data_IF_163941464145
#
_entry.id   IF_163941464145
#
_cell.length_a   1.000
_cell.length_b   1.000
_cell.length_c   1.000
_cell.angle_alpha   90.00
_cell.angle_beta   90.00
_cell.angle_gamma   90.00
#
_symmetry.space_group_name_H-M   'P 1'
#
loop_
_entity.id
_entity.type
_entity.pdbx_description
1 polymer ?
#
# COMPACT_ATOMS: atom_id res chain seq x y z
N UNK A 1 -40.68 -1.07 13.91
CA UNK A 1 -40.42 -2.47 13.22
C UNK A 1 -40.46 -2.70 11.86
N UNK A 2 -39.33 -3.68 11.67
CA UNK A 2 -38.28 -4.35 12.15
C UNK A 2 -36.34 -3.95 11.40
N UNK A 3 -35.69 -3.64 12.58
CA UNK A 3 -34.54 -3.60 12.36
C UNK A 3 -34.09 -5.72 12.05
N UNK A 4 -33.68 -5.72 10.90
CA UNK A 4 -33.33 -6.84 10.85
C UNK A 4 -32.28 -7.05 10.90
N UNK A 5 -31.80 -7.39 12.27
CA UNK A 5 -30.52 -7.54 13.03
C UNK A 5 -29.73 -8.78 11.85
N UNK A 6 -28.61 -8.30 11.20
CA UNK A 6 -27.88 -9.31 10.20
C UNK A 6 -26.87 -9.63 11.54
N UNK A 7 -26.98 -10.76 11.61
CA UNK A 7 -25.96 -11.50 12.78
C UNK A 7 -24.53 -11.43 12.34
N UNK A 8 -23.68 -10.80 13.88
CA UNK A 8 -22.14 -10.62 13.42
C UNK A 8 -21.78 -11.41 12.84
N UNK A 9 -21.71 -12.69 12.35
CA UNK A 9 -21.21 -13.62 11.22
C UNK A 9 -21.13 -13.61 10.06
N UNK A 10 -22.67 -13.21 9.72
CA UNK A 10 -23.36 -13.04 8.59
C UNK A 10 -22.24 -11.07 7.84
N UNK A 11 -21.66 -10.15 9.20
CA UNK A 11 -21.50 -9.00 8.49
C UNK A 11 -19.81 -9.07 8.12
N UNK A 12 -19.26 -9.84 9.01
CA UNK A 12 -17.37 -10.00 9.09
C UNK A 12 -17.64 -11.01 7.48
N UNK A 13 -18.76 -11.74 7.15
CA UNK A 13 -18.40 -12.80 5.63
C UNK A 13 -18.60 -11.81 4.03
N UNK A 14 -19.50 -10.65 4.62
CA UNK A 14 -19.31 -9.83 3.54
C UNK A 14 -18.24 -8.75 3.55
N UNK A 15 -17.44 -8.29 5.00
CA UNK A 15 -16.11 -7.45 4.80
C UNK A 15 -15.67 -8.44 3.76
N UNK A 16 -15.43 -9.89 4.09
CA UNK A 16 -14.52 -10.61 3.69
C UNK A 16 -14.42 -10.46 1.85
N UNK A 17 -15.54 -10.53 1.67
CA UNK A 17 -15.64 -10.41 0.22
C UNK A 17 -15.94 -9.73 -0.59
N UNK A 18 -15.86 -8.36 0.20
CA UNK A 18 -15.39 -6.88 -0.61
C UNK A 18 -13.95 -6.90 -0.17
N UNK A 19 -13.23 -7.44 0.27
CA UNK A 19 -11.65 -7.42 0.31
C UNK A 19 -11.46 -8.32 -0.53
N UNK A 20 -11.69 -9.87 -0.29
CA UNK A 20 -11.17 -10.24 -1.55
C UNK A 20 -11.74 -9.94 -2.94
N UNK A 21 -12.70 -8.96 -2.92
CA UNK A 21 -12.76 -8.27 -4.55
C UNK A 21 -12.21 -7.38 -4.40
N UNK A 22 -11.84 -6.48 -3.73
CA UNK A 22 -10.74 -5.44 -3.57
C UNK A 22 -9.31 -6.13 -4.26
N UNK A 23 -8.78 -7.87 -3.53
CA UNK A 23 -7.92 -8.23 -3.89
C UNK A 23 -7.48 -8.68 -5.37
N UNK A 24 -8.32 -9.40 -6.18
CA UNK A 24 -9.11 -9.17 -7.22
C UNK A 24 -8.84 -8.45 -8.18
N UNK A 25 -9.45 -6.61 -8.31
CA UNK A 25 -9.10 -5.55 -8.64
C UNK A 25 -7.91 -5.64 -9.00
N UNK A 26 -6.89 -5.71 -7.24
CA UNK A 26 -5.76 -5.23 -7.67
C UNK A 26 -5.03 -6.52 -8.12
N UNK A 27 -5.05 -7.72 -8.47
CA UNK A 27 -3.91 -8.65 -9.34
C UNK A 27 -5.07 -8.05 -10.73
N UNK A 28 -6.00 -7.61 -10.98
CA UNK A 28 -6.69 -7.56 -12.47
C UNK A 28 -5.63 -6.07 -13.35
N UNK A 29 -5.52 -5.22 -12.05
CA UNK A 29 -4.55 -4.02 -12.18
C UNK A 29 -3.04 -4.68 -12.37
N UNK A 30 -2.45 -5.69 -11.62
CA UNK A 30 -1.16 -5.93 -12.05
C UNK A 30 -1.38 -6.95 -13.62
N UNK A 31 -2.18 -7.46 -13.49
CA UNK A 31 -2.45 -8.22 -15.26
C UNK A 31 -2.44 -7.54 -16.35
N UNK A 32 -2.81 -6.43 -16.26
CA UNK A 32 -3.02 -4.86 -16.84
C UNK A 32 -2.15 -4.47 -17.53
N UNK A 33 -1.07 -4.47 -16.05
CA UNK A 33 0.37 -3.46 -16.31
C UNK A 33 1.25 -4.77 -17.30
N UNK A 34 1.11 -6.01 -16.59
CA UNK A 34 1.93 -7.28 -17.67
C UNK A 34 0.92 -6.79 -18.87
N UNK A 35 0.09 -7.00 -19.32
CA UNK A 35 -0.52 -6.54 -20.75
C UNK A 35 0.22 -5.31 -21.24
N UNK A 36 0.05 -4.16 -20.51
CA UNK A 36 0.42 -2.90 -20.98
C UNK A 36 2.40 -2.98 -21.34
N UNK A 37 3.01 -3.61 -20.67
CA UNK A 37 4.22 -3.60 -20.42
C UNK A 37 4.87 -4.75 -21.39
N UNK A 38 4.23 -5.63 -21.93
CA UNK A 38 4.82 -6.88 -22.95
C UNK A 38 4.08 -6.43 -24.46
N UNK A 39 3.83 -5.78 -24.34
CA UNK A 39 2.70 -4.85 -25.80
C UNK A 39 1.87 -6.09 -26.11
N UNK A 40 1.38 -7.24 -24.92
CA UNK A 40 0.26 -8.26 -25.50
C UNK A 40 -0.93 -7.86 -25.89
N UNK A 41 -1.51 -6.62 -25.30
CA UNK A 41 -2.73 -5.99 -26.35
C UNK A 41 -2.75 -5.69 -27.85
N UNK A 42 -1.81 -6.09 -28.47
CA UNK A 42 -2.01 -5.93 -29.80
C UNK A 42 -1.78 -7.72 -30.50
N UNK A 43 -1.65 -8.44 -29.70
CA UNK A 43 -1.19 -9.81 -30.07
C UNK A 43 -2.90 -10.69 -30.51
N UNK A 44 -4.22 -9.89 -29.94
CA UNK A 44 -5.13 -10.12 -30.74
C UNK A 44 -5.84 -9.11 -31.45
N UNK A 45 -6.17 -9.07 -32.93
CA UNK A 45 -6.90 -8.31 -33.42
C UNK A 45 -7.98 -7.81 -33.52
N UNK A 46 -8.83 -8.11 -32.52
CA UNK A 46 -10.41 -7.84 -32.34
C UNK A 46 -10.73 -8.47 -30.55
N UNK A 47 -11.66 -7.96 -30.51
CA UNK A 47 -12.53 -8.07 -29.38
C UNK A 47 -14.09 -8.19 -29.39
N UNK A 48 -14.59 -9.44 -28.46
CA UNK A 48 -14.16 -10.20 -27.11
C UNK A 48 -13.16 -11.05 -27.88
N UNK A 49 -13.06 -11.85 -29.25
CA UNK A 49 -12.61 -12.65 -29.73
C UNK A 49 -10.93 -12.42 -29.39
N UNK A 50 -9.68 -13.72 -29.55
CA UNK A 50 -8.82 -13.32 -30.12
C UNK A 50 -8.39 -14.11 -31.42
N UNK A 51 -8.36 -13.07 -32.75
CA UNK A 51 -8.54 -13.86 -33.72
C UNK A 51 -9.60 -14.60 -34.56
N UNK A 52 -10.91 -14.15 -33.81
CA UNK A 52 -12.20 -14.69 -33.85
C UNK A 52 -12.38 -16.01 -33.59
N UNK A 53 -11.44 -16.25 -32.44
CA UNK A 53 -11.73 -17.48 -31.93
C UNK A 53 -11.56 -17.39 -30.29
N UNK A 54 -12.43 -17.82 -28.93
CA UNK A 54 -12.14 -18.03 -27.46
C UNK A 54 -11.19 -18.67 -27.26
N UNK A 55 -10.41 -19.91 -27.80
CA UNK A 55 -9.53 -20.22 -27.47
C UNK A 55 -7.99 -20.46 -29.01
N UNK A 56 -7.34 -19.84 -29.27
CA UNK A 56 -6.16 -20.12 -30.49
C UNK A 56 -5.40 -21.40 -30.69
N UNK A 57 -5.85 -22.15 -31.54
CA UNK A 57 -5.05 -23.48 -31.69
C UNK A 57 -3.88 -23.55 -30.76
N UNK A 58 -2.62 -22.52 -31.41
CA UNK A 58 -1.40 -22.14 -31.45
C UNK A 58 -1.49 -20.67 -30.82
N UNK A 59 -1.60 -20.81 -29.79
CA UNK A 59 -1.25 -19.15 -29.30
C UNK A 59 0.25 -18.55 -28.81
N UNK A 60 0.73 -17.88 -28.87
CA UNK A 60 1.71 -16.79 -28.32
C UNK A 60 1.90 -16.81 -27.00
N UNK A 61 2.55 -16.09 -26.71
CA UNK A 61 2.52 -16.25 -25.43
C UNK A 61 2.16 -14.77 -25.24
N UNK A 62 2.33 -13.60 -25.91
CA UNK A 62 1.75 -12.11 -25.72
C UNK A 62 0.01 -12.61 -25.77
N UNK A 63 -0.23 -13.64 -26.86
CA UNK A 63 -1.85 -14.05 -26.95
C UNK A 63 -2.05 -14.74 -25.41
N UNK A 64 -1.74 -15.76 -24.77
CA UNK A 64 -2.07 -16.11 -23.81
C UNK A 64 -2.17 -14.75 -22.68
N UNK A 65 -1.03 -14.06 -22.35
CA UNK A 65 -1.24 -13.01 -21.48
C UNK A 65 -2.31 -12.11 -21.69
N UNK A 66 -2.86 -11.63 -23.22
CA UNK A 66 -3.99 -11.03 -23.18
C UNK A 66 -4.98 -11.27 -23.22
N UNK A 67 -5.38 -13.05 -23.45
CA UNK A 67 -6.20 -13.28 -23.39
C UNK A 67 -6.56 -14.13 -21.29
N UNK A 68 -5.53 -14.01 -20.87
CA UNK A 68 -5.41 -14.49 -19.72
C UNK A 68 -6.17 -13.52 -18.81
N UNK A 69 -5.65 -12.09 -19.31
CA UNK A 69 -6.09 -10.41 -18.77
C UNK A 69 -7.70 -10.76 -19.03
N UNK A 70 -8.14 -11.20 -20.21
CA UNK A 70 -9.61 -10.73 -20.57
C UNK A 70 -10.30 -11.96 -19.66
N UNK A 71 -9.82 -13.23 -19.75
CA UNK A 71 -10.51 -14.02 -18.41
C UNK A 71 -10.46 -14.16 -17.11
N UNK A 72 -9.49 -12.78 -16.68
CA UNK A 72 -10.02 -12.42 -15.48
C UNK A 72 -10.54 -10.81 -15.22
N UNK A 73 -10.58 -9.96 -16.20
CA UNK A 73 -11.89 -9.38 -15.90
C UNK A 73 -13.31 -10.01 -15.95
N UNK A 74 -13.32 -10.89 -16.64
CA UNK A 74 -14.89 -11.65 -16.93
C UNK A 74 -14.97 -12.16 -15.01
N UNK A 75 -14.22 -12.42 -14.45
CA UNK A 75 -14.12 -12.88 -12.86
C UNK A 75 -14.40 -12.15 -12.15
N UNK A 76 -13.40 -10.88 -12.47
CA UNK A 76 -13.65 -9.86 -11.62
C UNK A 76 -15.00 -9.26 -11.38
N UNK A 77 -15.40 -9.20 -12.93
CA UNK A 77 -16.70 -8.71 -13.34
C UNK A 77 -18.29 -9.62 -12.82
N UNK A 78 -17.65 -10.85 -12.48
CA UNK A 78 -18.63 -11.43 -11.90
C UNK A 78 -18.62 -10.92 -10.08
N UNK A 79 -17.55 -11.04 -9.69
CA UNK A 79 -17.40 -10.52 -8.35
C UNK A 79 -18.13 -9.06 -7.71
N UNK A 80 -17.48 -7.99 -8.72
CA UNK A 80 -18.37 -6.89 -8.65
C UNK A 80 -19.49 -7.01 -9.17
N UNK A 81 -19.98 -7.71 -9.85
CA UNK A 81 -21.85 -7.51 -9.83
C UNK A 81 -22.71 -8.36 -8.65
N UNK A 82 -21.70 -9.47 -8.09
CA UNK A 82 -22.10 -9.76 -6.85
C UNK A 82 -21.72 -8.97 -5.53
N UNK A 83 -21.21 -8.20 -5.40
CA UNK A 83 -21.03 -6.97 -4.52
C UNK A 83 -22.18 -6.20 -4.23
N UNK A 84 -22.75 -5.64 -6.32
CA UNK A 84 -23.66 -4.55 -6.27
C UNK A 84 -25.22 -5.30 -5.40
N UNK A 85 -25.19 -6.62 -5.90
CA UNK A 85 -26.23 -7.24 -5.75
C UNK A 85 -26.34 -7.84 -3.68
N UNK A 86 -25.14 -7.73 -3.39
CA UNK A 86 -24.78 -8.03 -2.02
C UNK A 86 -25.20 -6.55 -0.93
N UNK A 87 -24.60 -5.95 -1.81
CA UNK A 87 -25.24 -4.41 -0.97
C UNK A 87 -26.71 -4.22 -0.84
N UNK A 88 -27.07 -4.36 -2.36
CA UNK A 88 -28.74 -3.68 -2.36
C UNK A 88 -29.48 -4.91 -1.33
N UNK A 89 -29.24 -6.29 -1.48
CA UNK A 89 -30.01 -6.69 -0.49
C UNK A 89 -29.38 -6.42 1.06
N UNK A 90 -28.64 -6.58 1.69
CA UNK A 90 -28.17 -6.05 2.97
C UNK A 90 -28.31 -4.85 3.41
N UNK A 91 -28.11 -3.71 2.76
CA UNK A 91 -28.52 -2.30 3.04
C UNK A 91 -29.72 -1.75 2.02
N UNK A 92 -30.67 -1.66 1.70
CA UNK A 92 -31.56 -1.36 0.73
C UNK A 92 -31.33 -0.13 1.15
N UNK A 93 -31.51 0.73 1.95
CA UNK A 93 -31.99 1.85 2.73
C UNK A 93 -30.34 2.79 3.26
N UNK A 94 -29.31 2.18 3.05
CA UNK A 94 -28.11 2.95 2.64
C UNK A 94 -27.93 3.46 1.82
N UNK A 95 -28.23 4.85 1.06
CA UNK A 95 -28.36 5.48 0.21
C UNK A 95 -26.68 5.43 -0.44
N UNK A 96 -25.41 5.80 0.18
CA UNK A 96 -24.10 6.21 0.19
C UNK A 96 -23.41 4.80 -0.27
N UNK A 97 -24.29 3.57 0.07
CA UNK A 97 -23.49 1.96 0.20
C UNK A 97 -24.12 1.62 -1.50
N UNK A 98 -25.38 1.57 -1.54
CA UNK A 98 -25.85 1.63 -2.56
C UNK A 98 -25.69 2.55 -3.71
N UNK A 99 -25.32 3.61 -3.89
CA UNK A 99 -24.65 4.58 -4.71
C UNK A 99 -23.64 3.99 -4.98
N UNK A 100 -22.52 4.02 -4.12
CA UNK A 100 -20.90 3.83 -3.94
C UNK A 100 -20.81 2.58 -5.04
N UNK A 101 -22.17 1.28 -4.54
CA UNK A 101 -21.74 -0.01 -5.14
C UNK A 101 -22.36 -0.05 -6.45
N UNK A 102 -23.24 1.01 -7.01
CA UNK A 102 -24.25 1.26 -8.29
C UNK A 102 -22.71 1.89 -9.38
N UNK A 103 -21.70 3.08 -8.34
CA UNK A 103 -20.94 3.41 -9.26
C UNK A 103 -19.60 2.40 -9.94
N UNK A 104 -19.51 1.91 -8.70
CA UNK A 104 -18.30 1.00 -9.14
C UNK A 104 -18.47 -0.03 -10.06
N UNK A 105 -20.08 -0.78 -10.15
CA UNK A 105 -20.39 -1.60 -11.36
C UNK A 105 -20.43 -0.44 -12.92
N UNK A 106 -21.30 0.26 -13.32
CA UNK A 106 -21.02 1.39 -14.02
C UNK A 106 -19.56 1.78 -14.43
N UNK A 107 -18.52 2.20 -13.41
CA UNK A 107 -17.16 2.16 -14.24
C UNK A 107 -16.37 1.25 -14.59
N UNK A 108 -16.67 -0.13 -13.86
CA UNK A 108 -16.36 -1.34 -14.00
C UNK A 108 -16.81 -1.66 -15.72
N UNK A 109 -17.93 -1.30 -15.88
CA UNK A 109 -18.39 -1.43 -17.35
C UNK A 109 -17.79 -0.44 -18.14
N UNK A 110 -17.78 0.73 -17.72
CA UNK A 110 -16.48 1.69 -18.91
C UNK A 110 -15.34 1.10 -18.98
N UNK A 111 -14.85 0.95 -18.19
CA UNK A 111 -13.41 0.08 -18.06
C UNK A 111 -13.24 -1.13 -19.25
N UNK A 112 -14.07 -2.12 -19.43
CA UNK A 112 -14.29 -2.84 -19.80
C UNK A 112 -14.61 -2.88 -21.34
N UNK A 113 -15.33 -2.09 -21.50
CA UNK A 113 -15.63 -0.99 -22.93
C UNK A 113 -14.10 0.01 -23.23
N UNK A 114 -13.65 0.64 -22.61
CA UNK A 114 -12.49 1.28 -22.94
C UNK A 114 -10.99 0.30 -23.25
N UNK A 115 -11.54 -0.98 -22.34
CA UNK A 115 -10.25 -1.62 -22.75
C UNK A 115 -10.56 -2.72 -24.27
N UNK A 116 -11.95 -2.62 -24.83
CA UNK A 116 -11.94 -2.83 -26.04
C UNK A 116 -11.65 -2.24 -26.99
N UNK A 117 -11.90 -0.92 -26.74
CA UNK A 117 -11.75 0.14 -27.48
C UNK A 117 -10.23 0.08 -27.82
N UNK A 118 -9.88 0.43 -26.40
CA UNK A 118 -8.10 0.16 -26.64
C UNK A 118 -7.07 -0.54 -27.78
N UNK A 119 -7.26 -1.84 -27.94
CA UNK A 119 -7.65 -2.92 -28.43
C UNK A 119 -7.92 -2.93 -29.70
N UNK A 120 -8.99 -2.51 -30.22
CA UNK A 120 -9.73 -2.36 -31.37
C UNK A 120 -8.83 -1.41 -32.27
N UNK A 121 -8.42 -0.02 -31.62
CA UNK A 121 -7.91 1.20 -31.57
C UNK A 121 -6.51 0.62 -32.12
N UNK A 122 -5.72 -0.10 -31.77
CA UNK A 122 -4.57 0.00 -31.90
C UNK A 122 -3.74 0.59 -30.62
N UNK A 123 -3.99 0.37 -29.74
CA UNK A 123 -3.12 1.11 -28.18
C UNK A 123 -3.44 2.66 -28.55
N UNK A 124 -4.04 3.53 -29.03
CA UNK A 124 -4.22 4.93 -29.15
C UNK A 124 -3.29 5.43 -27.58
N UNK A 125 -1.97 5.96 -27.90
CA UNK A 125 -1.70 6.49 -25.87
C UNK A 125 -2.59 7.54 -24.79
N UNK A 126 -3.31 8.23 -25.86
CA UNK A 126 -4.76 8.56 -24.72
C UNK A 126 -5.60 7.70 -24.66
N UNK A 127 -5.66 6.94 -25.04
CA UNK A 127 -6.58 5.90 -24.93
C UNK A 127 -6.41 4.65 -23.75
N UNK A 128 -4.86 4.23 -23.79
CA UNK A 128 -4.57 3.54 -22.67
C UNK A 128 -4.41 4.57 -21.65
N UNK A 129 -4.10 5.70 -21.65
CA UNK A 129 -3.99 6.53 -20.43
C UNK A 129 -5.42 6.53 -19.32
N UNK A 130 -6.20 7.03 -20.58
CA UNK A 130 -7.87 6.91 -19.82
C UNK A 130 -8.19 5.45 -19.15
N UNK A 131 -7.80 4.26 -19.97
CA UNK A 131 -7.97 3.20 -18.84
C UNK A 131 -7.71 2.75 -17.91
N UNK A 132 -6.30 3.08 -18.07
CA UNK A 132 -5.45 3.08 -16.53
C UNK A 132 -6.32 4.14 -15.50
N UNK A 133 -6.59 5.45 -16.14
CA UNK A 133 -6.72 6.15 -15.26
C UNK A 133 -8.60 5.73 -14.03
N UNK A 134 -9.15 5.16 -15.53
CA UNK A 134 -10.41 4.73 -14.80
C UNK A 134 -10.48 3.55 -13.96
N UNK A 135 -9.61 3.13 -14.01
CA UNK A 135 -8.44 1.60 -13.51
C UNK A 135 -8.40 2.49 -11.58
N UNK A 136 -7.76 3.10 -11.89
CA UNK A 136 -7.70 4.13 -10.61
C UNK A 136 -9.14 5.18 -9.48
N UNK A 137 -10.07 5.51 -10.13
CA UNK A 137 -11.50 5.96 -10.06
C UNK A 137 -12.26 4.56 -9.47
N UNK A 138 -12.03 2.97 -10.11
CA UNK A 138 -12.65 2.18 -10.05
C UNK A 138 -12.51 1.97 -8.50
N UNK A 139 -10.98 2.03 -8.15
CA UNK A 139 -10.14 1.53 -7.31
C UNK A 139 -10.82 2.66 -5.45
N UNK A 140 -10.77 4.02 -5.98
CA UNK A 140 -11.12 4.69 -5.40
C UNK A 140 -12.86 4.74 -4.31
N UNK A 141 -13.57 4.18 -5.60
CA UNK A 141 -15.15 3.40 -4.99
C UNK A 141 -14.91 2.53 -4.32
N UNK A 142 -14.01 1.83 -4.56
CA UNK A 142 -14.10 0.30 -3.70
C UNK A 142 -13.57 0.94 -2.55
N UNK A 143 -12.14 1.24 -1.94
CA UNK A 143 -12.14 2.12 -1.09
C UNK A 143 -13.20 2.48 -0.22
N UNK A 144 -14.10 3.55 -0.82
CA UNK A 144 -15.14 4.00 -0.02
C UNK A 144 -16.57 3.35 0.42
N UNK A 145 -16.51 2.71 -0.71
CA UNK A 145 -17.72 1.25 -0.37
C UNK A 145 -16.66 0.32 1.09
N UNK A 146 -16.04 -0.06 0.71
CA UNK A 146 -14.75 -0.87 2.08
C UNK A 146 -14.91 -0.01 3.25
N UNK A 147 -14.70 1.27 3.28
CA UNK A 147 -14.30 1.95 4.82
C UNK A 147 -15.87 2.11 5.25
N UNK A 148 -16.96 2.82 4.08
CA UNK A 148 -18.17 2.80 4.66
C UNK A 148 -18.69 1.95 4.79
N UNK A 149 -18.20 0.59 4.69
CA UNK A 149 -19.63 -0.49 5.06
C UNK A 149 -18.71 -1.16 6.32
N UNK A 150 -17.05 -0.89 6.51
CA UNK A 150 -16.71 -1.32 7.46
C UNK A 150 -16.90 -0.11 8.63
N UNK A 151 -17.42 0.96 8.65
CA UNK A 151 -17.31 1.93 9.37
C UNK A 151 -18.89 2.37 10.45
N UNK A 152 -19.83 1.87 8.95
CA UNK A 152 -21.21 0.87 8.99
C UNK A 152 -21.80 0.13 10.05
N UNK A 153 -20.53 -1.21 9.82
CA UNK A 153 -21.08 -2.41 10.59
C UNK A 153 -20.49 -2.16 11.95
N UNK A 154 -19.74 -0.93 11.98
CA UNK A 154 -19.27 -1.04 13.09
C UNK A 154 -20.13 -0.21 14.46
N UNK A 155 -20.57 0.85 13.92
CA UNK A 155 -21.23 2.19 14.25
C UNK A 155 -22.78 0.88 14.98
N UNK A 156 -23.41 -0.18 14.41
CA UNK A 156 -23.91 -0.84 15.22
C UNK A 156 -23.96 -1.72 16.29
N UNK A 157 -22.56 -1.53 16.97
CA UNK A 157 -22.25 -2.42 18.03
C UNK A 157 -22.38 -0.61 19.58
N UNK A 158 -22.72 -0.96 20.41
CA UNK A 158 -23.28 0.16 21.60
C UNK A 158 -21.79 0.56 21.72
N UNK A 159 -21.97 1.83 21.12
CA UNK A 159 -20.65 2.78 21.67
C UNK A 159 -21.01 3.45 22.88
N UNK A 160 -20.19 3.87 23.95
CA UNK A 160 -19.80 4.68 25.13
C UNK A 160 -20.26 5.98 23.93
N UNK A 161 -20.45 6.97 24.81
CA UNK A 161 -21.20 8.01 24.35
C UNK A 161 -20.60 8.97 22.91
N UNK A 162 -20.94 8.98 22.12
CA UNK A 162 -20.04 10.22 21.37
C UNK A 162 -19.55 11.79 22.38
N UNK A 163 -18.18 11.92 22.14
CA UNK A 163 -17.99 13.34 22.96
C UNK A 163 -18.53 14.19 22.36
N UNK A 164 -19.52 14.97 22.99
CA UNK A 164 -20.24 16.52 21.89
C UNK A 164 -18.95 16.88 21.02
N UNK A 165 -19.51 17.23 19.96
CA UNK A 165 -18.59 17.96 18.76
C UNK A 165 -18.42 19.45 19.14
N UNK A 166 -16.87 19.63 19.76
CA UNK A 166 -16.59 21.11 19.85
C UNK A 166 -16.90 21.37 18.71
N UNK A 167 -17.27 23.14 19.65
CA UNK A 167 -17.87 24.30 18.82
C UNK A 167 -16.64 24.55 17.52
N UNK A 168 -16.86 24.15 15.73
CA UNK A 168 -15.87 24.14 14.86
C UNK A 168 -15.73 26.10 14.73
N UNK A 169 -14.50 26.76 14.96
CA UNK A 169 -13.82 27.94 14.38
C UNK A 169 -14.11 27.61 13.24
N UNK A 170 -13.98 27.83 11.99
CA UNK A 170 -13.62 27.70 10.75
C UNK A 170 -12.50 27.65 10.66
N UNK A 171 -11.32 26.66 9.91
CA UNK A 171 -9.99 27.09 10.04
C UNK A 171 -9.35 28.08 8.76
N UNK A 172 -9.25 29.25 9.02
CA UNK A 172 -8.64 30.14 7.47
C UNK A 172 -7.63 29.14 6.77
N UNK A 173 -7.85 29.76 6.18
CA UNK A 173 -7.39 28.64 4.40
C UNK A 173 -5.66 28.18 4.74
N UNK A 174 -4.82 28.86 4.64
CA UNK A 174 -3.69 28.67 5.52
C UNK A 174 -3.42 27.47 6.94
N UNK A 175 -4.21 27.87 7.91
CA UNK A 175 -4.21 27.01 9.07
C UNK A 175 -4.81 24.96 8.79
N UNK A 176 -5.45 25.41 7.90
CA UNK A 176 -6.58 23.92 6.82
C UNK A 176 -5.12 23.67 5.88
N UNK A 177 -4.56 24.10 5.09
CA UNK A 177 -3.52 23.59 3.97
C UNK A 177 -2.39 22.80 5.40
N UNK A 178 -1.66 23.37 6.26
CA UNK A 178 -1.14 22.62 7.46
C UNK A 178 -1.87 21.49 7.80
N UNK A 179 -3.02 22.12 8.21
CA UNK A 179 -3.56 20.74 8.83
C UNK A 179 -3.49 19.37 7.48
N UNK A 180 -3.91 19.47 6.47
CA UNK A 180 -3.60 18.61 5.20
C UNK A 180 -2.36 18.33 5.17
N UNK A 181 -1.50 18.80 4.96
CA UNK A 181 0.00 18.73 4.91
C UNK A 181 0.33 17.86 6.10
N UNK A 182 -0.08 17.93 7.19
CA UNK A 182 0.37 16.89 8.37
C UNK A 182 -0.08 16.00 8.47
N UNK A 183 -1.65 15.52 7.62
CA UNK A 183 -2.16 14.21 7.56
C UNK A 183 -1.54 13.52 6.71
N UNK A 184 -0.15 13.99 5.50
CA UNK A 184 0.28 13.33 4.55
C UNK A 184 1.80 12.14 5.40
N UNK A 185 1.95 12.63 5.98
CA UNK A 185 3.11 12.23 7.52
C UNK A 185 4.78 12.77 7.20
N UNK A 186 4.81 13.44 6.63
CA UNK A 186 6.02 14.26 6.02
C UNK A 186 7.32 13.51 6.47
N UNK A 187 7.61 13.46 7.78
CA UNK A 187 8.33 12.69 8.63
C UNK A 187 8.69 11.59 8.17
N UNK A 188 7.42 10.98 8.13
CA UNK A 188 8.00 9.15 7.79
C UNK A 188 7.89 8.80 6.23
N UNK A 189 8.00 10.04 5.16
CA UNK A 189 7.95 10.06 3.84
C UNK A 189 9.28 9.80 3.39
N UNK A 190 10.47 10.75 4.54
CA UNK A 190 11.46 10.92 4.05
C UNK A 190 12.18 9.94 3.98
N UNK A 191 11.88 8.84 4.54
CA UNK A 191 12.75 7.70 4.65
C UNK A 191 12.27 6.54 3.61
N UNK A 192 11.09 6.66 2.93
CA UNK A 192 10.73 6.00 2.09
C UNK A 192 10.96 6.53 0.82
N UNK A 193 11.41 7.85 0.74
CA UNK A 193 11.94 8.40 -0.41
C UNK A 193 13.23 8.56 -0.48
N UNK A 194 14.09 8.41 0.56
CA UNK A 194 15.53 7.73 0.58
C UNK A 194 15.90 6.08 0.03
N UNK A 195 15.17 5.22 0.38
CA UNK A 195 15.21 4.68 -0.02
C UNK A 195 14.60 4.29 -1.62
N UNK A 196 13.61 4.77 -1.82
CA UNK A 196 13.90 4.85 -3.39
C UNK A 196 14.61 5.77 -4.22
N UNK A 197 15.47 6.55 -3.76
CA UNK A 197 16.29 7.56 -4.50
C UNK A 197 17.34 5.89 -4.59
N UNK A 198 18.10 5.68 -2.86
CA UNK A 198 18.91 4.56 -3.08
C UNK A 198 18.48 3.22 -4.40
N UNK A 199 17.77 2.77 -4.41
CA UNK A 199 17.23 1.66 -5.47
C UNK A 199 17.21 2.91 -6.79
N UNK A 200 17.31 3.87 -6.76
CA UNK A 200 17.49 4.58 -8.11
C UNK A 200 18.64 4.62 -9.01
N UNK A 201 19.42 5.35 -7.61
CA UNK A 201 21.40 5.04 -7.98
C UNK A 201 22.22 3.32 -8.09
N UNK A 202 21.40 2.63 -7.50
CA UNK A 202 21.71 1.11 -7.33
C UNK A 202 21.26 0.37 -8.76
N UNK A 203 19.97 0.93 -9.20
CA UNK A 203 19.72 0.49 -10.50
C UNK A 203 20.33 0.91 -11.63
N UNK A 204 20.69 2.39 -11.33
CA UNK A 204 21.31 3.02 -12.42
C UNK A 204 22.98 2.67 -12.88
N UNK A 205 23.28 1.74 -12.30
CA UNK A 205 24.86 1.63 -11.78
C UNK A 205 24.96 3.32 -11.64
N UNK A 206 25.35 3.90 -11.15
CA UNK A 206 25.93 5.60 -11.27
C UNK A 206 24.56 6.39 -11.17
N UNK A 207 24.60 7.89 -11.65
CA UNK A 207 23.48 8.87 -10.89
C UNK A 207 22.97 8.97 -11.97
N UNK A 208 21.38 8.41 -11.85
CA UNK A 208 20.27 8.89 -12.36
C UNK A 208 19.93 10.23 -13.26
N UNK A 209 19.14 10.28 -14.30
CA UNK A 209 18.80 11.86 -14.63
C UNK A 209 17.95 12.73 -13.17
N UNK A 210 18.76 14.22 -13.11
CA UNK A 210 17.73 14.71 -12.24
C UNK A 210 16.41 14.90 -12.13
N UNK A 211 15.85 14.89 -13.70
CA UNK A 211 14.69 15.21 -13.64
C UNK A 211 14.18 13.71 -13.43
N UNK A 212 14.28 12.45 -14.16
CA UNK A 212 13.71 10.81 -13.24
C UNK A 212 13.73 11.07 -11.94
N UNK A 213 15.05 11.73 -11.18
CA UNK A 213 14.37 11.42 -9.46
C UNK A 213 13.62 12.60 -9.17
N UNK A 214 13.42 13.55 -9.54
CA UNK A 214 12.34 14.49 -8.80
C UNK A 214 11.27 14.44 -9.20
N UNK A 215 10.87 13.61 -10.52
CA UNK A 215 9.45 13.15 -11.01
C UNK A 215 8.96 11.87 -9.66
N UNK A 216 10.14 10.93 -9.58
CA UNK A 216 10.32 9.30 -8.93
C UNK A 216 9.86 10.04 -7.21
N UNK A 217 10.75 10.77 -6.80
CA UNK A 217 10.58 11.14 -5.50
C UNK A 217 8.94 12.04 -5.38
N UNK A 218 8.94 12.99 -6.45
CA UNK A 218 7.47 13.77 -6.43
C UNK A 218 6.17 12.44 -6.35
N UNK A 219 5.95 11.42 -7.48
CA UNK A 219 5.28 10.52 -7.29
C UNK A 219 5.18 9.70 -6.07
N UNK A 220 5.93 9.15 -5.79
CA UNK A 220 6.03 8.89 -4.36
C UNK A 220 6.01 9.59 -2.91
N UNK A 221 6.05 10.34 -2.80
CA UNK A 221 5.57 11.26 -1.97
C UNK A 221 3.96 11.12 -1.87
N UNK A 222 3.55 11.90 -2.93
CA UNK A 222 2.21 11.80 -3.24
C UNK A 222 1.89 10.72 -3.28
N UNK A 223 2.41 9.05 -3.64
CA UNK A 223 1.84 8.01 -3.03
C UNK A 223 1.66 7.61 -1.69
N UNK A 224 2.82 7.50 -1.23
CA UNK A 224 2.89 7.57 0.63
C UNK A 224 2.07 8.17 1.60
N UNK A 225 1.80 9.79 0.69
CA UNK A 225 1.52 10.44 1.48
C UNK A 225 -0.33 10.71 1.22
N UNK A 226 -0.91 10.37 0.13
CA UNK A 226 -2.09 9.79 -0.06
C UNK A 226 -2.56 8.74 0.92
N UNK A 227 -2.04 7.42 0.82
CA UNK A 227 -1.91 6.28 1.39
C UNK A 227 -1.97 6.81 3.08
N UNK A 228 -1.34 7.08 3.28
CA UNK A 228 -1.16 7.90 4.50
C UNK A 228 -2.79 8.98 5.50
N UNK A 229 -3.42 9.53 4.85
CA UNK A 229 -4.12 10.42 4.38
C UNK A 229 -5.71 9.48 4.43
N UNK A 230 -5.62 8.38 3.50
CA UNK A 230 -6.79 7.22 3.87
C UNK A 230 -6.20 6.32 5.28
N UNK A 231 -5.27 5.58 5.13
CA UNK A 231 -5.29 5.58 6.12
C UNK A 231 -5.76 5.87 8.00
N UNK A 232 -5.42 7.42 7.88
CA UNK A 232 -5.90 8.19 9.08
C UNK A 232 -7.60 8.24 8.76
N UNK A 233 -7.86 8.01 7.56
CA UNK A 233 -9.66 8.77 7.59
C UNK A 233 -10.16 7.12 8.04
N UNK A 234 -9.59 5.60 7.99
CA UNK A 234 -9.96 4.28 7.91
C UNK A 234 -9.64 4.24 9.25
N UNK A 235 -8.62 4.61 10.06
CA UNK A 235 -8.29 4.41 11.40
C UNK A 235 -8.64 5.30 12.89
N UNK A 236 -9.27 6.05 12.25
CA UNK A 236 -9.93 7.62 12.72
C UNK A 236 -10.85 6.74 14.44
N UNK A 237 -11.75 5.56 14.17
CA UNK A 237 -12.63 4.46 15.25
C UNK A 237 -11.54 4.22 16.14
N UNK A 238 -10.46 3.85 16.08
CA UNK A 238 -9.38 3.39 16.60
C UNK A 238 -7.92 4.23 17.67
N UNK A 239 -8.01 5.42 16.20
CA UNK A 239 -6.96 6.13 16.78
C UNK A 239 -7.82 7.30 17.91
N UNK A 240 -9.09 7.49 17.80
CA UNK A 240 -9.65 7.55 19.42
C UNK A 240 -9.14 7.15 20.34
N UNK A 241 -8.72 6.04 20.76
CA UNK A 241 -8.82 5.22 21.66
C UNK A 241 -7.12 4.84 22.13
N UNK A 242 -6.32 6.06 21.44
CA UNK A 242 -4.99 5.81 21.66
C UNK A 242 -4.64 7.06 21.92
N UNK A 243 -3.70 6.97 22.69
CA UNK A 243 -3.30 8.54 23.55
C UNK A 243 -2.41 9.03 22.68
N UNK A 244 -1.48 8.69 21.93
CA UNK A 244 -0.75 9.21 20.54
C UNK A 244 -1.54 9.61 19.68
N UNK A 245 -2.89 9.58 19.40
CA UNK A 245 -3.31 9.47 18.20
C UNK A 245 -4.74 10.29 17.57
N UNK A 246 -5.39 10.13 19.59
CA UNK A 246 -6.53 10.85 19.77
C UNK A 246 -6.23 12.10 19.42
N UNK A 247 -5.47 13.15 18.81
CA UNK A 247 -5.48 14.19 18.46
C UNK A 247 -4.88 14.54 17.11
N UNK A 248 -5.46 13.40 16.46
CA UNK A 248 -5.16 13.35 14.70
C UNK A 248 -6.00 14.35 14.42
N UNK A 249 -6.42 15.08 13.42
CA UNK A 249 -7.24 16.09 12.72
C UNK A 249 -8.26 15.46 12.17
N UNK A 250 -8.39 14.37 11.92
CA UNK A 250 -9.39 13.09 11.42
C UNK A 250 -10.41 12.77 12.53
N UNK A 251 -9.89 12.73 13.97
CA UNK A 251 -10.44 12.29 15.00
C UNK A 251 -11.04 13.64 15.81
N UNK A 252 -10.65 14.90 15.67
CA UNK A 252 -11.05 16.59 16.52
C UNK A 252 -11.77 17.16 15.77
N UNK A 253 -12.15 16.16 14.51
CA UNK A 253 -13.29 17.03 13.53
C UNK A 253 -12.68 18.13 12.54
N UNK A 254 -11.28 18.44 12.78
CA UNK A 254 -10.76 19.72 12.10
C UNK A 254 -10.63 19.90 11.20
N UNK A 255 -11.12 18.44 10.05
CA UNK A 255 -11.60 17.76 8.73
C UNK A 255 -12.03 17.31 9.15
N UNK A 256 -13.40 17.07 7.65
CA UNK A 256 -14.47 16.15 7.78
C UNK A 256 -14.33 15.07 7.13
N UNK A 257 -15.02 13.70 7.55
CA UNK A 257 -14.32 12.67 6.81
C UNK A 257 -14.23 12.57 5.35
N UNK A 258 -15.27 13.60 4.60
CA UNK A 258 -15.26 13.33 2.91
C UNK A 258 -13.89 14.06 2.84
N UNK A 259 -13.74 15.17 2.91
CA UNK A 259 -12.47 16.07 2.83
C UNK A 259 -11.32 15.18 2.71
N UNK A 260 -10.90 14.17 4.46
CA UNK A 260 -10.00 13.64 4.16
C UNK A 260 -9.90 12.65 3.28
N UNK A 261 -11.04 11.90 3.07
CA UNK A 261 -10.91 10.82 1.58
C UNK A 261 -11.18 11.28 0.37
N UNK A 262 -11.30 12.53 0.08
CA UNK A 262 -11.34 13.53 -1.41
C UNK A 262 -10.16 13.67 -1.23
N UNK A 263 -9.27 14.24 -0.11
CA UNK A 263 -7.63 14.51 -0.46
C UNK A 263 -6.77 13.31 -0.14
N UNK A 264 -7.13 12.13 0.03
CA UNK A 264 -6.41 10.90 -0.02
C UNK A 264 -6.31 10.28 -1.71
N UNK A 265 -7.41 9.98 -2.27
CA UNK A 265 -7.99 9.49 -3.70
C UNK A 265 -7.27 10.83 -4.37
N UNK A 266 -7.26 12.38 -4.22
CA UNK A 266 -6.47 13.16 -4.91
C UNK A 266 -4.93 13.15 -5.53
N UNK A 267 -4.29 12.64 -3.70
CA UNK A 267 -3.27 12.80 -3.78
C UNK A 267 -2.34 11.00 -4.25
N UNK A 268 -3.53 10.26 -4.04
CA UNK A 268 -3.26 8.80 -4.91
C UNK A 268 -3.27 8.98 -6.51
N UNK A 269 -4.32 9.60 -6.88
CA UNK A 269 -4.74 9.72 -8.63
C UNK A 269 -3.24 10.87 -8.90
N UNK A 270 -3.10 11.85 -8.18
CA UNK A 270 -2.34 12.33 -8.61
C UNK A 270 -0.64 12.10 -8.84
N UNK A 271 -0.28 11.18 -7.92
CA UNK A 271 0.49 9.93 -8.05
C UNK A 271 0.81 8.87 -9.37
N UNK A 272 -0.57 8.50 -9.48
CA UNK A 272 -0.46 7.42 -10.59
C UNK A 272 -0.21 7.99 -11.51
N UNK A 273 -0.70 9.63 -12.02
CA UNK A 273 -0.75 10.59 -12.73
C UNK A 273 0.83 10.93 -13.25
N UNK A 274 1.45 11.32 -12.50
CA UNK A 274 2.95 11.83 -12.15
C UNK A 274 3.83 10.50 -12.70
N UNK A 275 3.42 9.29 -12.50
CA UNK A 275 4.68 8.16 -12.66
C UNK A 275 4.43 7.48 -13.89
N UNK A 276 2.59 7.61 -14.38
CA UNK A 276 2.29 7.10 -15.43
C UNK A 276 2.58 7.62 -17.02
N UNK A 277 2.93 8.97 -16.49
CA UNK A 277 3.02 10.43 -17.59
C UNK A 277 4.80 10.86 -17.40
N UNK A 278 4.90 11.08 -16.34
CA UNK A 278 6.82 11.25 -16.62
C UNK A 278 8.13 10.02 -15.91
N UNK A 279 7.36 9.27 -15.60
CA UNK A 279 8.40 7.72 -15.33
C UNK A 279 8.41 6.72 -16.05
N UNK A 280 7.12 5.83 -16.06
CA UNK A 280 6.68 4.82 -16.92
C UNK A 280 5.66 4.07 -16.02
N UNK A 281 4.98 3.03 -17.12
CA UNK A 281 3.73 2.53 -16.53
C UNK A 281 4.11 1.80 -15.40
N UNK A 282 5.18 1.05 -15.29
CA UNK A 282 5.55 -0.29 -14.24
C UNK A 282 5.76 0.24 -13.10
N UNK A 283 6.18 1.85 -12.88
CA UNK A 283 6.33 2.67 -11.35
C UNK A 283 5.00 2.86 -10.97
N UNK A 284 4.32 3.19 -12.33
CA UNK A 284 2.78 3.49 -12.02
C UNK A 284 2.51 2.62 -11.33
N UNK A 285 2.14 1.01 -11.75
CA UNK A 285 1.61 -0.36 -11.26
C UNK A 285 2.03 -0.37 -9.76
N UNK A 286 3.01 -0.32 -9.79
CA UNK A 286 3.88 -0.34 -8.20
C UNK A 286 3.33 -0.03 -7.48
N UNK A 287 3.81 1.85 -7.48
CA UNK A 287 2.99 2.78 -6.88
C UNK A 287 1.84 2.42 -6.39
N UNK A 288 0.78 2.52 -7.07
CA UNK A 288 -0.44 2.01 -6.87
C UNK A 288 -1.02 1.05 -6.41
N UNK A 289 -0.49 -0.18 -6.63
CA UNK A 289 -0.24 -1.40 -6.05
C UNK A 289 0.47 -1.41 -4.21
N UNK A 290 0.95 -0.52 -3.94
CA UNK A 290 1.48 -0.40 -2.68
C UNK A 290 0.43 0.33 -1.77
N UNK A 291 -0.23 1.24 -2.68
CA UNK A 291 -1.29 2.03 -1.85
C UNK A 291 -2.87 1.39 -1.78
N UNK A 292 -2.84 0.77 -2.60
CA UNK A 292 -3.69 -0.90 -2.78
C UNK A 292 -3.40 -1.68 -1.45
N UNK A 293 -2.34 -2.30 -1.45
CA UNK A 293 -1.76 -3.03 -0.63
C UNK A 293 -2.07 -2.56 0.69
N UNK A 294 -1.81 -1.46 0.99
CA UNK A 294 -1.65 -0.89 2.17
C UNK A 294 -2.63 -0.08 2.88
N UNK A 295 -4.11 -0.01 2.21
CA UNK A 295 -5.25 0.10 2.89
C UNK A 295 -6.06 -0.67 2.87
N UNK A 296 -5.91 -2.29 1.75
CA UNK A 296 -6.71 -3.04 1.80
C UNK A 296 -6.75 -3.92 2.68
N UNK A 297 -5.49 -4.09 2.62
CA UNK A 297 -4.71 -5.43 3.10
C UNK A 297 -3.93 -5.61 4.43
N UNK A 298 -3.45 -3.99 4.71
CA UNK A 298 -2.87 -3.89 5.69
C UNK A 298 -3.73 -2.61 6.83
N UNK A 299 -4.39 -1.79 6.61
CA UNK A 299 -5.60 -1.49 7.32
C UNK A 299 -6.57 -1.37 7.48
N UNK A 300 -7.68 -1.85 6.42
CA UNK A 300 -8.86 -3.18 6.66
C UNK A 300 -8.80 -3.89 7.01
N UNK A 301 -7.41 -5.00 6.94
CA UNK A 301 -7.63 -6.27 7.16
C UNK A 301 -6.98 -6.83 7.97
N UNK A 302 -5.62 -6.70 8.14
CA UNK A 302 -4.54 -7.32 8.80
C UNK A 302 -4.51 -6.94 9.95
N UNK A 303 -4.01 -5.14 10.18
CA UNK A 303 -4.32 -4.60 11.39
C UNK A 303 -4.92 -4.76 12.17
N UNK A 304 -6.61 -5.41 12.13
CA UNK A 304 -7.52 -5.69 12.81
C UNK A 304 -7.55 -6.54 13.26
N UNK A 305 -7.49 -7.73 12.03
CA UNK A 305 -7.63 -9.36 12.08
C UNK A 305 -6.56 -10.50 12.57
N UNK A 306 -5.26 -9.71 12.74
CA UNK A 306 -4.35 -10.82 13.09
C UNK A 306 -3.15 -10.14 13.98
N UNK A 307 -2.45 -11.27 14.26
CA UNK A 307 -1.03 -11.15 14.83
C UNK A 307 0.35 -10.66 13.76
N UNK A 308 -0.20 -11.35 12.34
CA UNK A 308 1.01 -11.14 11.22
C UNK A 308 1.21 -9.67 10.62
N UNK A 309 0.31 -8.87 11.17
CA UNK A 309 -0.28 -7.68 10.28
C UNK A 309 1.09 -6.93 10.30
N UNK A 310 1.88 -6.95 11.02
CA UNK A 310 3.18 -6.96 10.79
C UNK A 310 4.44 -7.23 9.41
N UNK A 311 4.15 -8.34 9.25
CA UNK A 311 5.26 -9.36 8.50
C UNK A 311 4.31 -9.37 7.15
N UNK A 312 3.15 -9.60 6.97
CA UNK A 312 2.23 -9.26 5.50
C UNK A 312 2.51 -7.89 5.62
N UNK A 313 1.58 -7.26 6.29
CA UNK A 313 1.35 -5.12 6.05
C UNK A 313 2.93 -4.47 5.34
N UNK A 314 4.06 -5.01 6.12
CA UNK A 314 5.55 -4.82 5.80
C UNK A 314 5.05 -4.42 4.17
N UNK A 315 4.83 -5.30 3.43
CA UNK A 315 5.07 -5.39 2.27
C UNK A 315 4.48 -3.97 1.53
N UNK A 316 3.85 -3.79 2.03
CA UNK A 316 3.41 -2.28 1.18
C UNK A 316 4.50 -1.22 1.49
N UNK A 317 5.14 -1.36 2.56
CA UNK A 317 6.65 -0.41 2.82
C UNK A 317 7.72 -0.89 1.96
N UNK A 318 7.48 -1.75 1.63
CA UNK A 318 8.66 -2.51 0.95
C UNK A 318 9.02 -2.17 -0.34
N UNK A 319 7.32 -1.60 -0.75
CA UNK A 319 7.57 -1.39 -2.11
C UNK A 319 7.73 -0.29 -2.93
N UNK A 320 8.46 1.01 -2.39
CA UNK A 320 9.10 1.73 -2.82
C UNK A 320 10.29 1.86 -3.85
N UNK A 321 11.74 0.89 -3.02
CA UNK A 321 12.71 0.61 -3.45
C UNK A 321 12.21 -0.68 -5.25
N UNK A 322 11.00 -1.21 -5.25
CA UNK A 322 10.92 -1.31 -6.58
C UNK A 322 10.23 0.04 -7.35
N UNK A 323 9.64 0.53 -6.74
CA UNK A 323 9.12 1.84 -7.30
C UNK A 323 10.54 2.71 -8.31
N UNK A 324 11.03 2.48 -7.07
CA UNK A 324 13.09 3.48 -7.12
C UNK A 324 13.36 2.00 -8.34
N UNK A 325 13.47 1.42 -8.39
CA UNK A 325 14.37 0.30 -9.47
C UNK A 325 14.00 0.51 -10.65
N UNK A 326 12.44 0.62 -10.96
CA UNK A 326 11.94 -0.01 -12.09
C UNK A 326 11.09 1.20 -13.07
N UNK A 327 11.73 2.56 -11.86
CA UNK A 327 11.68 3.75 -12.46
C UNK A 327 12.80 4.40 -13.50
N UNK A 328 14.19 3.72 -13.32
CA UNK A 328 15.06 3.50 -13.63
C UNK A 328 15.32 2.42 -14.93
N UNK A 329 15.02 1.40 -14.49
CA UNK A 329 14.91 0.49 -15.48
C UNK A 329 13.77 -0.38 -16.76
N UNK A 330 12.89 -0.03 -16.55
CA UNK A 330 11.74 -0.33 -16.77
C UNK A 330 11.18 -1.61 -16.24
N UNK A 331 11.60 -2.40 -15.63
CA UNK A 331 12.17 -4.09 -15.36
C UNK A 331 12.06 -4.24 -13.90
N UNK A 332 11.36 -5.22 -13.51
CA UNK A 332 11.36 -6.19 -12.41
C UNK A 332 12.31 -7.80 -12.18
N UNK A 333 13.57 -7.35 -11.72
CA UNK A 333 14.30 -8.35 -11.62
C UNK A 333 14.65 -8.97 -10.43
N UNK A 334 15.86 -9.47 -10.05
CA UNK A 334 16.05 -9.73 -8.85
C UNK A 334 17.17 -8.60 -8.01
N UNK A 335 17.70 -8.14 -8.74
CA UNK A 335 17.95 -7.11 -7.77
C UNK A 335 16.69 -5.55 -7.25
N UNK A 336 15.79 -5.57 -7.74
CA UNK A 336 14.90 -4.63 -7.44
C UNK A 336 13.93 -5.56 -6.18
N UNK A 337 13.73 -6.87 -6.68
CA UNK A 337 13.05 -8.04 -5.43
C UNK A 337 14.19 -8.07 -4.22
N UNK A 338 15.73 -7.63 -4.14
CA UNK A 338 16.37 -8.32 -3.08
C UNK A 338 15.96 -6.98 -2.41
N UNK A 339 16.44 -5.64 -2.81
CA UNK A 339 16.06 -4.02 -2.11
C UNK A 339 14.62 -4.53 -1.48
N UNK A 340 13.69 -4.53 -2.14
CA UNK A 340 12.03 -5.13 -1.24
C UNK A 340 12.52 -6.36 -0.14
N UNK A 341 12.93 -7.05 -0.14
CA UNK A 341 13.21 -8.30 0.72
C UNK A 341 13.93 -7.43 1.72
N UNK A 342 15.15 -7.06 1.78
CA UNK A 342 15.72 -5.81 2.90
C UNK A 342 14.51 -5.32 3.74
N UNK A 343 13.89 -4.45 2.99
CA UNK A 343 12.87 -3.41 3.72
C UNK A 343 11.59 -4.27 4.60
N UNK A 344 11.45 -5.61 3.60
CA UNK A 344 10.24 -6.56 4.20
C UNK A 344 10.85 -7.20 5.71
N UNK A 345 11.86 -7.63 5.60
CA UNK A 345 12.92 -8.38 6.54
C UNK A 345 13.01 -7.22 7.55
N UNK A 346 13.70 -6.29 7.62
CA UNK A 346 13.59 -5.00 8.02
C UNK A 346 12.39 -4.14 9.39
N UNK A 347 10.96 -4.66 8.43
CA UNK A 347 9.74 -3.95 9.18
C UNK A 347 9.44 -4.36 10.20
N UNK A 348 9.45 -6.02 10.45
CA UNK A 348 9.31 -6.83 11.70
C UNK A 348 10.30 -5.98 12.42
N UNK A 349 11.25 -6.41 12.95
CA UNK A 349 12.39 -5.54 14.09
C UNK A 349 12.13 -3.92 14.75
N UNK A 350 11.66 -2.88 13.05
CA UNK A 350 11.51 -1.58 13.29
C UNK A 350 10.11 -1.78 13.90
N UNK A 351 9.17 -2.37 13.46
CA UNK A 351 7.63 -1.98 14.02
C UNK A 351 7.41 -2.66 15.53
N UNK A 352 7.96 -3.65 15.64
CA UNK A 352 7.48 -4.47 16.87
C UNK A 352 8.16 -3.68 17.84
N UNK A 353 9.57 -3.19 17.67
CA UNK A 353 9.99 -2.16 18.77
C UNK A 353 9.02 -1.20 18.99
N UNK A 354 9.02 -0.41 18.14
CA UNK A 354 7.47 0.47 18.51
C UNK A 354 6.80 -0.14 19.01
N UNK A 355 5.67 -1.30 18.50
CA UNK A 355 4.93 -1.50 19.19
C UNK A 355 5.15 -2.03 20.83
N UNK A 356 5.94 -2.51 21.20
CA UNK A 356 6.09 -2.54 22.55
C UNK A 356 6.37 -1.18 23.43
N UNK A 357 6.74 0.18 22.97
CA UNK A 357 6.45 1.34 23.37
C UNK A 357 5.26 1.79 23.66
N UNK A 358 4.41 1.37 22.88
CA UNK A 358 2.48 1.55 22.28
C UNK A 358 1.71 0.60 23.20
N UNK A 359 2.38 -0.32 23.67
CA UNK A 359 1.72 -1.48 23.74
C UNK A 359 0.01 -1.47 24.36
N UNK A 360 0.13 -0.19 25.35
CA UNK A 360 -1.14 -0.01 26.24
C UNK A 360 -2.31 0.93 25.05
N UNK A 361 -1.60 1.29 24.28
CA UNK A 361 -2.83 2.22 23.24
C UNK A 361 -3.48 0.71 22.48
N UNK A 362 -2.13 -0.19 21.58
CA UNK A 362 -2.40 -1.00 21.42
C UNK A 362 -4.11 -2.02 21.84
N UNK A 363 -3.48 -2.46 23.09
CA UNK A 363 -4.55 -3.03 23.91
C UNK A 363 -6.07 -2.18 23.96
N UNK A 364 -6.01 -0.94 24.19
CA UNK A 364 -7.34 -0.39 24.57
C UNK A 364 -8.01 -0.09 22.98
N UNK A 365 -7.38 -0.03 21.99
CA UNK A 365 -8.05 -0.19 20.86
C UNK A 365 -8.34 -1.57 20.22
N UNK A 366 -7.76 -2.64 20.90
CA UNK A 366 -8.33 -4.11 20.96
C UNK A 366 -7.64 -4.72 19.50
N UNK A 367 -6.40 -3.81 19.03
CA UNK A 367 -5.32 -4.05 18.01
C UNK A 367 -4.52 -5.68 18.40
N UNK A 368 -5.07 -6.54 17.36
CA UNK A 368 -4.20 -7.74 18.05
C UNK A 368 -2.36 -7.99 17.27
N UNK A 369 -1.95 -6.80 18.06
CA UNK A 369 -0.38 -6.57 17.82
C UNK A 369 0.58 -7.82 18.68
N UNK A 370 1.08 -7.97 17.91
CA UNK A 370 2.14 -9.38 18.18
C UNK A 370 2.10 -9.37 19.99
N UNK A 371 3.13 -7.89 20.29
CA UNK A 371 3.22 -7.87 21.99
C UNK A 371 2.03 -7.86 22.87
N UNK A 372 0.98 -7.28 22.19
CA UNK A 372 -0.56 -7.65 22.81
C UNK A 372 -1.03 -9.09 23.54
N UNK A 373 -0.75 -9.64 21.88
CA UNK A 373 -1.27 -11.24 21.72
C UNK A 373 -0.64 -12.26 22.62
N UNK A 374 1.00 -12.44 22.04
CA UNK A 374 1.61 -13.07 22.65
C UNK A 374 2.42 -12.71 23.21
N UNK A 375 2.98 -11.74 23.90
CA UNK A 375 3.21 -11.46 24.97
C UNK A 375 4.65 -10.53 24.36
N UNK A 376 5.97 -9.94 24.96
CA UNK A 376 6.85 -8.78 25.27
C UNK A 376 8.25 -9.54 24.83
N UNK A 377 8.01 -10.95 25.50
CA UNK A 377 8.86 -11.98 25.67
C UNK A 377 9.39 -12.46 24.12
N UNK A 378 7.89 -13.31 23.64
CA UNK A 378 8.40 -13.81 22.32
C UNK A 378 8.46 -12.25 21.80
N UNK A 379 7.54 -11.51 21.26
CA UNK A 379 7.93 -9.90 20.31
C UNK A 379 9.26 -10.06 20.53
N UNK A 380 10.81 -9.70 21.96
CA UNK A 380 11.41 -9.41 21.26
C UNK A 380 12.32 -10.62 21.16
N UNK A 381 12.01 -11.80 21.17
CA UNK A 381 13.01 -12.90 20.70
C UNK A 381 12.38 -12.87 18.98
N UNK A 382 11.19 -12.45 18.49
CA UNK A 382 11.13 -12.14 17.10
C UNK A 382 12.33 -11.60 16.24
N UNK A 383 11.80 -9.83 17.14
CA UNK A 383 12.91 -8.88 16.60
C UNK A 383 13.95 -9.04 16.60
N UNK A 384 14.70 -10.08 17.59
CA UNK A 384 16.36 -10.83 17.68
C UNK A 384 16.43 -11.43 16.13
N UNK A 385 15.59 -12.79 15.88
CA UNK A 385 15.50 -14.09 15.01
C UNK A 385 15.53 -12.99 13.48
N UNK A 386 14.12 -11.90 13.17
CA UNK A 386 14.23 -11.22 12.00
C UNK A 386 15.15 -10.07 11.76
N UNK A 387 16.14 -9.50 13.07
CA UNK A 387 17.57 -8.57 13.07
C UNK A 387 18.33 -9.57 12.36
N UNK A 388 18.86 -10.64 12.69
CA UNK A 388 19.44 -12.10 12.30
C UNK A 388 19.06 -12.05 10.86
N UNK A 389 18.36 -12.47 10.18
CA UNK A 389 17.68 -12.51 8.92
C UNK A 389 17.91 -11.21 8.01
N UNK A 390 17.51 -10.25 8.77
CA UNK A 390 18.46 -8.58 7.93
C UNK A 390 19.90 -8.93 7.47
N UNK A 391 20.17 -8.92 8.76
CA UNK A 391 21.74 -8.88 8.73
C UNK A 391 22.44 -9.66 8.13
N UNK A 392 22.42 -10.64 7.83
CA UNK A 392 22.40 -11.85 6.74
C UNK A 392 22.11 -11.66 5.33
N UNK A 393 20.93 -10.97 5.29
CA UNK A 393 20.78 -10.41 4.23
C UNK A 393 21.19 -9.32 3.43
N UNK A 394 21.72 -8.30 4.54
CA UNK A 394 22.35 -7.22 4.03
C UNK A 394 23.82 -7.44 3.81
N UNK A 395 24.75 -8.35 4.07
CA UNK A 395 25.95 -9.02 3.55
C UNK A 395 25.89 -9.85 2.43
N UNK A 396 24.63 -10.76 2.19
CA UNK A 396 24.58 -11.25 1.09
C UNK A 396 25.30 -10.63 -0.46
N UNK A 397 24.87 -8.94 -0.83
CA UNK A 397 25.00 -8.58 -2.12
C UNK A 397 26.84 -8.81 -2.09
N UNK A 398 27.76 -8.87 -1.37
CA UNK A 398 29.16 -8.94 -1.17
C UNK A 398 29.51 -10.15 -1.61
N UNK A 399 28.90 -11.16 -0.77
CA UNK A 399 28.99 -12.79 -1.48
C UNK A 399 28.58 -13.22 -2.79
N UNK A 400 27.82 -12.04 -3.03
CA UNK A 400 27.18 -12.53 -4.76
C UNK A 400 28.11 -11.54 -5.39
N UNK A 401 28.48 -11.09 -5.36
CA UNK A 401 29.90 -9.97 -5.87
C UNK A 401 28.72 -8.65 -6.95
N UNK A 402 28.07 -8.49 -6.25
CA UNK A 402 27.20 -6.96 -6.81
C UNK A 402 27.48 -5.87 -6.20
N UNK A 403 28.21 -5.66 -4.82
CA UNK A 403 28.98 -4.87 -3.90
C UNK A 403 30.10 -5.32 -3.78
N UNK A 404 30.63 -3.94 -3.48
CA UNK A 404 32.29 -4.03 -3.37
C UNK A 404 32.48 -4.19 -1.71
N UNK A 405 33.90 -4.08 -1.53
CA UNK A 405 34.30 -4.31 0.13
C UNK A 405 34.17 -2.98 1.01
N UNK A 406 33.41 -1.87 0.21
CA UNK A 406 33.16 -0.62 1.01
C UNK A 406 32.04 -0.61 1.38
N UNK A 407 30.83 -1.23 0.53
CA UNK A 407 29.91 -1.52 1.23
C UNK A 407 29.77 -2.41 2.27
N UNK A 408 30.55 -3.37 2.34
CA UNK A 408 30.20 -4.59 2.79
C UNK A 408 30.89 -3.97 4.56
N UNK A 409 31.77 -3.50 4.58
CA UNK A 409 32.58 -2.37 5.51
C UNK A 409 31.42 -1.64 6.33
N UNK A 410 30.61 -1.03 5.61
CA UNK A 410 29.48 -0.41 6.07
C UNK A 410 28.41 -0.86 6.36
N UNK A 411 27.77 -1.91 5.86
CA UNK A 411 27.22 -3.22 6.41
C UNK A 411 27.24 -3.81 7.42
N UNK A 412 28.78 -4.22 8.11
CA UNK A 412 28.79 -4.99 8.74
C UNK A 412 29.00 -3.69 9.77
N UNK A 413 29.61 -2.67 10.23
CA UNK A 413 29.18 -1.82 10.82
C UNK A 413 28.11 -0.88 11.01
N UNK A 414 27.29 -1.13 10.20
CA UNK A 414 25.49 -1.20 10.75
C UNK A 414 25.06 -1.74 11.21
N UNK A 415 25.48 -3.06 11.04
CA UNK A 415 24.48 -4.41 11.24
C UNK A 415 25.11 -4.66 12.87
N UNK A 416 26.55 -4.67 13.39
CA UNK A 416 26.69 -5.35 14.79
C UNK A 416 26.21 -4.04 15.88
N UNK A 417 25.76 -3.03 15.36
CA UNK A 417 25.09 -2.20 16.71
C UNK A 417 23.69 -2.69 16.44
N UNK A 418 23.17 -2.88 15.09
CA UNK A 418 21.59 -3.69 14.86
C UNK A 418 21.56 -4.47 15.77
N UNK A 419 22.37 -5.70 16.19
CA UNK A 419 22.06 -6.69 16.26
C UNK A 419 22.27 -6.87 18.29
N UNK A 420 23.27 -5.97 18.02
CA UNK A 420 23.63 -5.80 19.51
C UNK A 420 22.48 -4.97 20.30
N UNK A 421 21.85 -4.21 19.82
CA UNK A 421 20.72 -3.95 20.41
C UNK A 421 19.12 -4.28 20.45
N UNK A 422 19.41 -5.45 19.45
CA UNK A 422 18.22 -6.33 19.29
C UNK A 422 18.19 -7.64 20.67
N UNK A 423 19.43 -8.23 20.65
CA UNK A 423 20.07 -9.09 21.36
C UNK A 423 19.35 -8.42 23.18
N UNK A 424 20.55 -7.04 23.54
CA UNK A 424 19.86 -6.61 24.70
C UNK A 424 18.54 -6.28 25.21
N UNK A 425 17.88 -6.19 24.19
CA UNK A 425 16.21 -5.65 24.19
C UNK A 425 15.88 -7.40 24.21
N UNK A 426 15.87 -8.12 23.86
CA UNK A 426 15.82 -9.61 23.94
C UNK A 426 16.29 -10.16 25.27
N UNK A 427 17.03 -10.17 25.75
CA UNK A 427 17.65 -10.13 27.17
C UNK A 427 17.10 -9.24 28.46
N UNK A 428 16.41 -8.06 28.34
CA UNK A 428 16.28 -7.00 29.25
C UNK A 428 15.03 -6.57 29.11
N UNK A 429 14.35 -6.96 28.02
CA UNK A 429 12.87 -6.51 27.21
C UNK A 429 12.60 -4.82 28.44
N UNK A 430 13.22 -4.02 28.51
CA UNK A 430 13.67 -2.57 28.78
C UNK A 430 13.20 -1.68 27.77
N UNK A 431 12.37 -1.18 28.04
CA UNK A 431 11.58 -0.06 27.18
C UNK A 431 12.75 0.67 26.17
N UNK A 432 13.99 1.02 27.22
CA UNK A 432 14.83 2.35 26.57
C UNK A 432 15.37 1.45 25.76
N UNK A 433 15.85 0.37 25.68
CA UNK A 433 16.10 -0.31 24.41
C UNK A 433 15.44 -0.56 23.41
N UNK A 434 14.43 -0.97 23.20
CA UNK A 434 12.73 -0.53 22.90
C UNK A 434 13.00 0.82 21.76
N UNK A 435 13.15 1.74 22.67
CA UNK A 435 13.50 3.34 22.08
C UNK A 435 14.44 3.23 20.96
N UNK A 436 15.70 3.31 21.78
CA UNK A 436 17.07 3.25 21.12
C UNK A 436 16.99 2.19 19.73
N UNK A 437 16.60 1.23 19.84
CA UNK A 437 16.63 0.03 18.29
C UNK A 437 15.74 0.39 17.55
N UNK A 438 14.17 1.05 17.74
CA UNK A 438 13.52 1.96 16.79
C UNK A 438 13.99 3.18 16.11
N UNK A 439 14.80 3.88 16.90
CA UNK A 439 15.66 4.44 16.66
C UNK A 439 16.19 4.30 15.51
N UNK A 440 17.44 3.66 15.97
CA UNK A 440 18.50 3.02 15.40
C UNK A 440 18.05 2.62 13.75
N UNK A 441 17.46 1.39 14.16
CA UNK A 441 16.88 1.00 12.83
C UNK A 441 16.40 1.94 11.80
N UNK A 442 15.67 3.19 12.07
CA UNK A 442 15.19 3.98 10.72
C UNK A 442 16.98 4.94 10.41
N UNK A 443 17.86 4.79 11.08
CA UNK A 443 18.98 5.43 10.91
C UNK A 443 19.88 4.44 10.03
N UNK A 444 20.05 3.11 10.28
CA UNK A 444 20.46 1.81 9.50
C UNK A 444 19.77 1.66 8.66
N UNK A 445 18.44 2.03 8.35
CA UNK A 445 18.33 1.64 6.64
C UNK A 445 18.43 2.54 5.69
N UNK A 446 18.32 4.23 6.58
CA UNK A 446 18.79 5.24 5.72
C UNK A 446 20.22 5.06 5.34
N UNK A 447 21.09 4.58 5.91
CA UNK A 447 22.65 4.83 6.08
C UNK A 447 22.71 3.51 4.91
N UNK A 448 21.63 2.15 5.16
CA UNK A 448 22.55 1.56 4.44
C UNK A 448 22.18 1.45 2.93
N UNK A 449 20.89 1.39 2.65
CA UNK A 449 20.37 2.51 1.39
C UNK A 449 21.40 3.47 0.78
N UNK A 450 21.72 4.39 1.29
CA UNK A 450 22.84 5.64 1.12
C UNK A 450 24.29 5.00 0.32
N UNK A 451 24.77 4.06 1.97
CA UNK A 451 26.20 3.33 1.63
C UNK A 451 25.93 2.51 0.09
N UNK A 452 24.51 1.82 -0.03
CA UNK A 452 24.57 0.62 -1.44
C UNK A 452 24.63 1.90 -2.69
N UNK A 453 23.98 3.04 -2.78
CA UNK A 453 23.94 3.54 -3.39
C UNK A 453 25.58 4.40 -3.96
N UNK A 454 26.40 4.88 -3.27
CA UNK A 454 27.33 5.21 -2.54
C UNK A 454 28.32 4.18 -3.49
N UNK A 455 28.09 3.30 -3.08
CA UNK A 455 29.28 2.08 -3.80
C UNK A 455 28.89 1.63 -4.99
N UNK A 456 28.26 1.45 -5.56
CA UNK A 456 27.46 1.49 -7.16
C UNK A 456 28.06 2.67 -7.98
N UNK A 457 28.25 4.08 -7.18
CA UNK A 457 28.09 5.27 -8.00
C UNK A 457 29.88 5.43 -7.94
N UNK A 458 30.18 5.13 -7.14
CA UNK A 458 32.01 4.91 -6.75
C UNK A 458 32.92 3.87 -7.40
N UNK A 459 32.54 3.17 -7.02
CA UNK A 459 33.44 1.54 -7.76
C UNK A 459 32.57 0.72 -8.19
#
# INVERSE_FOLDING_TARGET
MGQTGVSGSSQWGYLRFLLFTGAAILLLLVSGTVVSGTMAGLACSDWPLCEGEIFPATPSLEMVINLTHRFSVLAVGVAVAAVILQTRRRYPRHTLLVKAATALGLLFLAQVALGGLNVVLKLPGLMSAAHLTLAMTIWGSLVILASTYYLTAKSTLPLEAEPEPTPNTPLVSRQKAAVYFKLTKPWILVLLLITTAGAMFIAAEGVPSISLILYTLLGGALSAGGASVLNSYVDSDIDQLMSRTSRRPTVTGLVTPQETLFFGLSLSTASFLVFAIFVNPLSAALSTLGILYYVFFYTLYLKRATIHNIIIGGAAGAIPPLVGWTAVTNSLDLGALYLFAIIFFWTPPHTWALALLVKKDYANARVPMLPVVVGEKETTYQIFLYSILLITLTVLPFVAQVMGWFYLLAAVALGIPFLYLAWILWRDHHKSNSKKLYKYSQLYLALLFLMMALDRTLF
#
